data_IF_015307541286
#
_entry.id   IF_015307541286
#
_cell.length_a   1.000
_cell.length_b   1.000
_cell.length_c   1.000
_cell.angle_alpha   90.00
_cell.angle_beta   90.00
_cell.angle_gamma   90.00
#
_symmetry.space_group_name_H-M   'P 1'
#
loop_
_entity.id
_entity.type
_entity.pdbx_description
1 polymer ?
#
# COMPACT_ATOMS: atom_id res chain seq x y z
N UNK A 1 -65.80 -43.65 20.09
CA UNK A 1 -64.25 -43.82 19.98
C UNK A 1 -63.74 -42.63 20.09
N UNK A 2 -62.86 -42.54 21.35
CA UNK A 2 -61.97 -42.98 22.07
C UNK A 2 -60.87 -41.80 21.42
N UNK A 3 -60.59 -40.70 21.93
CA UNK A 3 -59.74 -40.21 23.14
C UNK A 3 -58.49 -40.18 23.30
N UNK A 4 -57.46 -39.75 23.10
CA UNK A 4 -56.88 -38.28 24.11
C UNK A 4 -56.45 -36.86 23.74
N UNK A 5 -56.44 -35.64 23.64
CA UNK A 5 -56.44 -34.65 24.89
C UNK A 5 -54.78 -34.70 25.54
N UNK A 6 -54.08 -33.63 25.56
CA UNK A 6 -54.45 -32.45 25.84
C UNK A 6 -53.66 -31.29 25.46
N UNK A 7 -53.74 -30.11 25.51
CA UNK A 7 -53.17 -28.96 25.85
C UNK A 7 -53.38 -28.51 27.75
N UNK A 8 -53.35 -27.41 28.51
CA UNK A 8 -52.08 -26.60 27.90
C UNK A 8 -51.62 -25.57 29.72
N UNK A 9 -51.13 -24.95 29.86
CA UNK A 9 -50.66 -23.97 31.04
C UNK A 9 -49.33 -23.94 31.81
N UNK A 10 -48.50 -23.28 32.45
CA UNK A 10 -48.97 -21.71 32.50
C UNK A 10 -47.72 -21.13 32.59
N UNK A 11 -48.08 -19.53 32.37
CA UNK A 11 -47.07 -18.50 32.92
C UNK A 11 -46.49 -18.58 34.64
N UNK A 12 -45.20 -18.42 34.77
CA UNK A 12 -44.70 -18.07 36.06
C UNK A 12 -43.10 -16.84 35.60
N UNK A 13 -43.77 -15.73 35.76
CA UNK A 13 -42.87 -14.42 35.76
C UNK A 13 -42.33 -14.42 36.94
N UNK A 14 -41.29 -14.18 37.35
CA UNK A 14 -40.08 -13.90 38.60
C UNK A 14 -39.21 -13.47 38.22
N UNK A 15 -39.14 -11.98 37.95
CA UNK A 15 -38.06 -11.01 38.68
C UNK A 15 -37.12 -11.85 39.58
N UNK A 16 -36.01 -11.75 39.03
CA UNK A 16 -34.80 -11.62 39.79
C UNK A 16 -33.72 -10.95 39.36
N UNK A 17 -32.79 -9.84 39.64
CA UNK A 17 -31.95 -9.86 39.38
C UNK A 17 -30.45 -10.23 39.82
N UNK A 18 -29.42 -10.31 38.56
CA UNK A 18 -27.96 -10.44 38.52
C UNK A 18 -27.36 -10.11 37.86
N UNK A 19 -26.09 -9.31 38.50
CA UNK A 19 -25.12 -8.84 36.93
C UNK A 19 -23.85 -9.68 36.97
N UNK A 20 -23.75 -9.84 35.50
CA UNK A 20 -22.26 -9.53 35.01
C UNK A 20 -21.85 -10.97 35.00
N UNK A 21 -20.73 -11.43 34.15
CA UNK A 21 -20.09 -10.72 32.84
C UNK A 21 -19.79 -12.08 32.07
N UNK A 22 -19.54 -11.43 30.51
CA UNK A 22 -18.16 -11.90 29.98
C UNK A 22 -18.80 -11.90 28.52
N UNK A 23 -18.80 -11.12 27.04
CA UNK A 23 -18.95 -10.87 26.17
C UNK A 23 -17.33 -11.60 25.80
N UNK A 24 -17.12 -12.76 25.02
CA UNK A 24 -16.23 -13.32 24.46
C UNK A 24 -16.04 -12.62 23.35
N UNK A 25 -14.80 -11.70 23.10
CA UNK A 25 -14.64 -10.81 22.03
C UNK A 25 -13.48 -12.21 21.25
N UNK A 26 -14.29 -12.86 20.07
CA UNK A 26 -13.16 -13.10 18.94
C UNK A 26 -12.60 -12.11 18.51
N UNK A 27 -11.36 -12.03 18.89
CA UNK A 27 -10.20 -11.63 18.62
C UNK A 27 -9.72 -12.53 17.31
N UNK A 28 -9.77 -12.28 15.92
CA UNK A 28 -9.14 -13.32 14.97
C UNK A 28 -7.48 -13.35 15.24
N UNK A 29 -7.29 -14.96 15.34
CA UNK A 29 -6.04 -14.44 15.70
C UNK A 29 -4.77 -13.97 14.83
N UNK A 30 -5.01 -13.04 13.68
CA UNK A 30 -4.24 -13.07 12.58
C UNK A 30 -4.22 -11.46 12.99
N UNK A 31 -4.80 -10.79 14.14
CA UNK A 31 -4.41 -9.17 13.80
C UNK A 31 -4.06 -8.70 14.96
N UNK A 32 -3.47 -9.71 15.94
CA UNK A 32 -2.53 -9.77 17.33
C UNK A 32 -0.97 -9.42 16.91
N UNK A 33 -0.88 -9.91 15.89
CA UNK A 33 1.17 -10.12 15.34
C UNK A 33 0.98 -8.29 14.96
N UNK A 34 -0.01 -7.74 14.45
CA UNK A 34 -0.32 -6.70 13.47
C UNK A 34 -0.02 -5.57 14.58
N UNK A 35 -0.80 -5.94 15.60
CA UNK A 35 -1.03 -4.57 17.04
C UNK A 35 0.52 -4.16 18.17
N UNK A 36 1.11 -5.73 17.96
CA UNK A 36 2.33 -5.85 18.72
C UNK A 36 3.63 -5.12 17.61
N UNK A 37 3.70 -5.25 16.29
CA UNK A 37 4.60 -4.07 15.55
C UNK A 37 4.17 -3.01 15.90
N UNK A 38 3.21 -2.27 15.66
CA UNK A 38 2.72 -0.99 15.50
C UNK A 38 2.55 -0.21 17.36
N UNK A 39 2.37 -1.41 18.36
CA UNK A 39 2.88 -0.36 19.48
C UNK A 39 4.41 -0.71 20.13
N UNK A 40 5.15 -1.47 19.42
CA UNK A 40 6.49 -1.23 19.34
C UNK A 40 7.09 -0.49 18.96
N UNK A 41 6.42 0.18 17.40
CA UNK A 41 7.04 1.53 16.92
C UNK A 41 6.44 3.27 17.46
N UNK A 42 5.49 2.61 18.52
CA UNK A 42 5.12 4.10 19.36
C UNK A 42 5.18 3.72 20.47
N UNK A 43 5.91 3.01 21.05
CA UNK A 43 6.26 2.70 22.49
C UNK A 43 7.36 4.13 22.79
N UNK A 44 8.38 4.17 21.67
CA UNK A 44 9.14 5.41 21.98
C UNK A 44 8.25 6.86 22.66
N UNK A 45 7.08 7.04 21.75
CA UNK A 45 6.62 8.42 22.25
C UNK A 45 6.01 8.40 22.87
N UNK A 46 5.39 7.39 23.41
CA UNK A 46 4.18 7.11 24.87
C UNK A 46 5.08 7.46 26.47
N UNK A 47 6.48 6.92 26.37
CA UNK A 47 7.49 7.12 27.10
C UNK A 47 8.10 8.52 27.56
N UNK A 48 8.31 9.40 26.81
CA UNK A 48 8.78 10.41 27.39
C UNK A 48 7.90 11.62 27.90
N UNK A 49 8.56 11.74 28.98
CA UNK A 49 7.63 12.17 30.14
C UNK A 49 7.19 13.50 29.67
N UNK A 50 7.45 14.25 29.21
CA UNK A 50 7.14 15.84 28.28
C UNK A 50 7.38 16.05 26.87
N UNK A 51 5.84 16.22 26.68
CA UNK A 51 5.29 16.96 25.45
C UNK A 51 6.15 18.11 24.62
N UNK A 52 6.86 18.05 23.34
CA UNK A 52 6.45 18.49 22.20
C UNK A 52 6.87 20.20 22.49
N UNK A 53 8.20 20.48 23.20
CA UNK A 53 8.68 21.95 23.41
C UNK A 53 10.00 21.62 23.72
N UNK A 54 10.95 21.97 22.66
CA UNK A 54 12.60 22.89 23.38
C UNK A 54 13.08 21.50 23.44
N UNK A 55 13.84 20.53 22.94
CA UNK A 55 14.82 19.71 22.61
C UNK A 55 15.26 20.11 20.89
N UNK A 56 16.25 20.43 20.65
CA UNK A 56 17.61 20.11 19.94
C UNK A 56 18.04 19.09 20.02
N UNK A 57 17.24 17.65 19.51
CA UNK A 57 18.25 16.62 19.82
C UNK A 57 19.24 16.76 18.35
N UNK A 58 20.61 16.91 18.60
CA UNK A 58 21.49 16.77 17.90
C UNK A 58 21.22 15.16 17.41
N UNK A 59 20.89 14.92 16.21
CA UNK A 59 20.75 13.63 15.79
C UNK A 59 22.14 12.61 16.23
N UNK A 60 23.56 13.53 16.26
CA UNK A 60 24.31 12.81 16.72
C UNK A 60 24.72 11.89 17.92
N UNK A 61 23.73 12.60 19.11
CA UNK A 61 23.73 12.07 20.13
C UNK A 61 22.43 10.81 20.48
N UNK A 62 22.48 10.33 19.44
CA UNK A 62 21.58 9.16 19.40
C UNK A 62 21.78 8.34 20.77
N UNK A 63 20.85 7.93 21.57
CA UNK A 63 21.41 6.89 22.26
C UNK A 63 21.03 5.47 22.24
N UNK A 64 21.89 5.07 22.39
CA UNK A 64 22.85 3.70 21.94
C UNK A 64 21.37 2.49 21.78
N UNK A 65 20.47 2.18 22.90
CA UNK A 65 19.02 1.94 22.91
C UNK A 65 18.38 2.04 21.63
N UNK A 66 18.15 3.44 21.23
CA UNK A 66 17.84 3.07 19.42
C UNK A 66 18.66 3.04 18.55
N UNK A 67 19.79 2.04 18.27
CA UNK A 67 20.92 1.44 17.53
C UNK A 67 20.21 0.07 17.84
N UNK A 68 19.84 -0.57 16.25
CA UNK A 68 19.62 -1.58 16.36
C UNK A 68 21.21 -2.73 16.21
N UNK A 69 22.16 -3.28 16.33
CA UNK A 69 22.94 -3.91 16.15
C UNK A 69 22.91 -4.98 15.64
N UNK A 70 23.74 -5.08 14.66
CA UNK A 70 23.31 -6.30 13.04
C UNK A 70 24.34 -6.65 12.53
N UNK A 71 25.50 -7.22 13.40
CA UNK A 71 26.46 -7.87 14.17
C UNK A 71 26.24 -9.14 12.79
N UNK A 72 25.44 -9.77 13.14
CA UNK A 72 24.90 -11.11 13.14
C UNK A 72 24.36 -11.17 11.51
N UNK A 73 24.42 -10.15 10.47
CA UNK A 73 24.37 -9.91 8.85
C UNK A 73 24.80 -9.27 8.51
N UNK A 74 26.18 -8.61 8.98
CA UNK A 74 26.93 -8.01 8.82
C UNK A 74 28.04 -9.18 7.27
N UNK A 75 28.50 -8.72 6.48
CA UNK A 75 29.24 -9.79 5.58
C UNK A 75 30.18 -9.80 5.89
N UNK A 76 30.31 -11.24 6.26
CA UNK A 76 31.63 -12.33 6.82
C UNK A 76 33.13 -12.00 5.63
N UNK A 77 32.59 -12.23 4.28
CA UNK A 77 33.72 -11.93 3.53
C UNK A 77 33.37 -10.43 2.79
N UNK A 78 34.74 -9.88 2.47
CA UNK A 78 34.35 -9.08 1.28
C UNK A 78 33.65 -9.14 0.06
N UNK A 79 32.87 -8.12 0.14
CA UNK A 79 31.77 -7.91 -0.58
C UNK A 79 31.89 -7.32 -2.23
N UNK A 80 31.82 -7.80 -3.29
CA UNK A 80 32.55 -7.56 -5.06
C UNK A 80 31.77 -5.89 -4.51
N UNK A 81 32.60 -5.11 -5.17
CA UNK A 81 32.08 -3.80 -5.60
C UNK A 81 31.11 -3.79 -6.96
N UNK A 82 29.69 -3.36 -6.62
CA UNK A 82 28.65 -3.00 -7.36
C UNK A 82 27.76 -1.99 -7.54
N UNK A 83 27.70 -1.55 -8.35
CA UNK A 83 26.24 -0.60 -8.94
C UNK A 83 24.98 -1.13 -8.49
N UNK A 84 23.85 -0.16 -8.08
CA UNK A 84 22.92 -0.74 -7.82
C UNK A 84 21.85 0.76 -8.00
N UNK A 85 20.16 0.47 -8.54
CA UNK A 85 19.64 1.23 -8.89
C UNK A 85 18.30 0.81 -7.96
N UNK A 86 18.46 -0.31 -7.93
CA UNK A 86 17.25 -0.77 -6.52
C UNK A 86 16.33 -2.00 -7.63
N UNK A 87 15.47 -2.78 -6.78
CA UNK A 87 14.96 -3.40 -7.60
C UNK A 87 13.33 -2.52 -7.72
N UNK A 88 12.30 -3.28 -8.30
CA UNK A 88 11.26 -2.31 -9.32
C UNK A 88 10.59 -1.82 -7.74
N UNK A 89 10.21 -2.37 -6.85
CA UNK A 89 8.41 -2.44 -5.93
C UNK A 89 9.44 -1.79 -4.29
N UNK A 90 10.91 -2.56 -4.15
CA UNK A 90 11.38 -2.20 -3.07
C UNK A 90 11.92 -0.81 -2.59
N UNK A 91 11.41 -0.28 -1.84
CA UNK A 91 11.96 1.18 -0.79
C UNK A 91 13.24 1.15 -0.59
N UNK A 92 13.91 1.82 -0.99
CA UNK A 92 15.47 2.68 -0.42
C UNK A 92 15.02 2.66 0.93
N UNK A 93 16.15 2.38 1.78
CA UNK A 93 16.33 2.64 3.18
C UNK A 93 16.48 4.26 3.20
N UNK A 94 16.62 4.83 4.42
CA UNK A 94 16.90 6.74 4.62
C UNK A 94 18.53 6.79 3.85
N UNK A 95 18.42 7.30 2.99
CA UNK A 95 19.57 7.45 2.44
C UNK A 95 20.90 8.54 3.26
N UNK A 96 22.23 7.81 2.85
CA UNK A 96 23.53 8.33 3.65
C UNK A 96 23.28 9.99 3.56
N UNK A 97 23.70 10.41 4.21
CA UNK A 97 24.18 12.16 4.19
C UNK A 97 24.33 12.85 2.86
N UNK A 98 23.46 13.72 2.39
CA UNK A 98 23.92 14.79 1.27
C UNK A 98 23.31 13.89 0.42
N UNK A 99 22.51 12.60 0.07
CA UNK A 99 22.85 12.27 -0.82
C UNK A 99 20.93 12.71 -1.63
N UNK A 100 20.83 13.07 -2.52
CA UNK A 100 19.93 12.74 -3.39
C UNK A 100 19.12 12.45 -4.59
N UNK A 101 18.08 11.92 -5.23
CA UNK A 101 17.52 11.04 -6.06
C UNK A 101 16.37 11.57 -6.35
N UNK A 102 16.01 11.21 -8.03
CA UNK A 102 15.30 11.68 -8.90
C UNK A 102 14.63 10.38 -9.28
N UNK A 103 14.01 9.63 -9.73
CA UNK A 103 13.57 8.27 -10.43
C UNK A 103 11.89 8.30 -10.90
N UNK A 104 12.12 8.88 -12.10
CA UNK A 104 10.52 9.00 -12.85
C UNK A 104 10.78 7.34 -13.28
N UNK A 105 9.65 7.08 -12.69
CA UNK A 105 8.79 5.70 -12.80
C UNK A 105 7.59 5.07 -13.91
N UNK A 106 7.52 4.44 -14.36
CA UNK A 106 6.34 4.52 -15.49
C UNK A 106 5.71 3.15 -15.45
N UNK A 107 4.25 2.44 -15.10
CA UNK A 107 3.92 1.33 -14.98
C UNK A 107 2.79 1.60 -16.28
N UNK A 108 3.11 0.17 -16.64
CA UNK A 108 1.79 0.15 -17.77
C UNK A 108 1.17 -1.08 -17.16
N UNK A 109 -0.62 -0.78 -16.79
CA UNK A 109 -1.45 -1.85 -16.40
C UNK A 109 -2.38 -2.53 -17.15
N UNK A 110 -2.18 -3.46 -17.43
CA UNK A 110 -2.77 -4.23 -18.35
C UNK A 110 -3.59 -5.83 -17.62
N UNK A 111 -5.03 -5.10 -17.13
CA UNK A 111 -6.10 -6.14 -16.63
C UNK A 111 -5.95 -7.55 -17.44
N UNK A 112 -5.67 -8.61 -17.30
CA UNK A 112 -5.68 -10.06 -17.74
C UNK A 112 -7.18 -10.84 -16.96
N UNK A 113 -7.69 -10.63 -16.06
CA UNK A 113 -8.85 -11.19 -15.04
C UNK A 113 -8.94 -10.52 -13.88
N UNK A 114 -10.16 -11.24 -12.71
CA UNK A 114 -10.04 -10.98 -11.62
C UNK A 114 -9.70 -12.55 -10.53
N UNK A 115 -9.30 -12.07 -9.50
CA UNK A 115 -9.54 -13.10 -8.72
C UNK A 115 -10.88 -12.63 -7.69
N UNK A 116 -11.98 -13.57 -7.50
CA UNK A 116 -13.05 -13.34 -7.11
C UNK A 116 -13.02 -13.66 -5.28
N UNK A 117 -13.89 -13.72 -4.50
CA UNK A 117 -14.12 -13.53 -2.83
C UNK A 117 -13.20 -14.99 -2.52
N UNK A 118 -13.44 -16.06 -3.21
CA UNK A 118 -12.54 -17.23 -3.05
C UNK A 118 -11.33 -17.46 -3.22
N UNK A 119 -10.71 -16.94 -3.95
CA UNK A 119 -9.30 -16.54 -4.98
C UNK A 119 -9.35 -16.87 -6.54
N UNK A 120 -10.80 -17.68 -6.98
CA UNK A 120 -10.63 -18.43 -7.93
C UNK A 120 -10.32 -17.17 -9.23
N UNK A 121 -9.67 -17.79 -10.07
CA UNK A 121 -9.38 -16.74 -11.26
C UNK A 121 -10.41 -16.95 -12.24
N UNK A 122 -11.38 -15.59 -12.64
CA UNK A 122 -12.40 -15.25 -13.79
C UNK A 122 -11.38 -14.99 -14.76
N UNK A 123 -10.94 -15.66 -15.96
CA UNK A 123 -10.79 -15.02 -16.56
C UNK A 123 -11.61 -14.05 -17.77
N UNK A 124 -11.19 -12.99 -18.14
CA UNK A 124 -12.27 -12.29 -19.20
C UNK A 124 -14.05 -11.68 -17.96
N UNK A 125 -13.48 -10.85 -17.11
CA UNK A 125 -14.27 -10.26 -16.20
C UNK A 125 -14.30 -9.09 -15.94
N UNK A 126 -15.99 -8.03 -16.68
CA UNK A 126 -15.71 -6.85 -16.14
C UNK A 126 -15.17 -5.66 -16.83
N UNK A 127 -15.78 -4.53 -16.81
CA UNK A 127 -14.75 -3.18 -17.56
C UNK A 127 -13.54 -3.11 -17.12
N UNK A 128 -12.10 -3.90 -17.19
CA UNK A 128 -11.15 -3.22 -17.01
C UNK A 128 -10.75 -2.14 -17.51
N UNK A 129 -9.65 -1.02 -17.14
CA UNK A 129 -9.48 -0.26 -17.76
C UNK A 129 -7.77 -0.70 -17.91
N UNK A 130 -7.26 -0.40 -19.59
CA UNK A 130 -5.73 -0.24 -19.21
C UNK A 130 -5.20 0.81 -18.85
N UNK A 131 -3.87 0.94 -17.98
CA UNK A 131 -3.74 2.08 -17.38
C UNK A 131 -2.05 2.54 -17.73
N UNK A 132 -1.58 3.73 -17.66
CA UNK A 132 -0.72 4.04 -17.88
C UNK A 132 -0.23 5.01 -16.51
N UNK A 133 0.76 4.74 -15.55
CA UNK A 133 0.57 5.50 -13.99
C UNK A 133 2.30 6.18 -14.40
N UNK A 134 2.64 7.76 -14.54
CA UNK A 134 3.68 7.69 -13.93
C UNK A 134 4.24 8.77 -12.50
N UNK A 135 4.93 7.88 -12.04
CA UNK A 135 5.30 8.45 -10.36
C UNK A 135 6.63 8.97 -10.58
N UNK A 136 6.91 10.00 -9.57
CA UNK A 136 8.14 11.16 -9.80
C UNK A 136 8.96 10.57 -8.23
N UNK A 137 9.45 9.78 -7.63
CA UNK A 137 10.31 9.62 -6.55
C UNK A 137 11.09 10.63 -6.55
N UNK A 138 11.14 11.60 -5.19
CA UNK A 138 12.00 12.74 -5.09
C UNK A 138 12.27 12.27 -4.16
N UNK A 139 13.46 11.76 -3.52
CA UNK A 139 14.16 11.74 -2.05
C UNK A 139 15.30 12.30 -1.86
N UNK A 140 15.76 12.88 -0.55
CA UNK A 140 16.99 13.17 -0.26
C UNK A 140 17.04 12.81 1.32
N UNK A 141 18.68 13.27 1.54
CA UNK A 141 18.94 12.56 3.05
C UNK A 141 19.91 14.50 3.60
N UNK A 142 19.24 14.92 4.19
CA UNK A 142 19.39 15.79 5.03
C UNK A 142 20.60 15.62 6.53
N UNK A 143 20.43 14.42 7.04
CA UNK A 143 21.14 13.73 7.67
C UNK A 143 21.72 12.42 7.35
N UNK A 144 22.32 11.22 8.01
CA UNK A 144 22.53 10.37 8.01
C UNK A 144 21.51 9.23 8.46
N UNK A 145 20.73 10.07 8.85
CA UNK A 145 19.47 8.79 9.32
C UNK A 145 18.00 9.52 9.23
N UNK A 146 18.09 10.48 8.68
CA UNK A 146 16.77 10.84 8.15
C UNK A 146 16.68 11.31 6.76
N UNK A 147 15.72 10.78 6.25
CA UNK A 147 15.46 11.01 4.41
C UNK A 147 13.83 11.54 4.42
N UNK A 148 13.79 12.27 3.55
CA UNK A 148 12.55 13.30 3.54
C UNK A 148 12.16 12.85 1.88
N UNK A 149 10.78 12.04 1.33
CA UNK A 149 10.57 12.04 0.34
C UNK A 149 9.48 12.43 0.12
N UNK A 150 8.92 12.34 -1.41
CA UNK A 150 7.61 12.89 -2.23
C UNK A 150 7.67 12.31 -3.86
N UNK A 151 6.50 11.70 -3.82
CA UNK A 151 6.12 10.98 -4.90
C UNK A 151 4.53 11.78 -6.07
N UNK A 152 4.82 12.85 -6.50
CA UNK A 152 3.80 12.68 -7.58
C UNK A 152 3.67 11.59 -8.45
N UNK A 153 2.71 11.70 -9.02
CA UNK A 153 1.96 10.36 -9.98
C UNK A 153 1.11 11.06 -10.79
N UNK A 154 0.81 10.91 -11.96
CA UNK A 154 -0.05 11.08 -12.76
C UNK A 154 -0.24 10.01 -13.87
N UNK A 155 -2.07 9.77 -14.04
CA UNK A 155 -2.43 8.63 -14.19
C UNK A 155 -3.25 8.44 -15.72
N UNK A 156 -3.24 7.67 -16.43
CA UNK A 156 -4.36 7.80 -17.87
C UNK A 156 -4.45 6.29 -18.06
N UNK A 157 -5.73 6.04 -18.31
CA UNK A 157 -6.41 4.90 -18.09
C UNK A 157 -7.19 5.04 -19.20
N UNK A 158 -7.68 3.92 -20.34
CA UNK A 158 -8.63 3.60 -21.53
C UNK A 158 -9.11 1.99 -21.55
N UNK A 159 -10.14 2.15 -22.60
CA UNK A 159 -10.50 1.09 -22.33
C UNK A 159 -10.18 0.78 -23.72
N UNK A 160 -9.46 -0.83 -24.09
CA UNK A 160 -9.32 -1.80 -25.36
C UNK A 160 -10.09 -1.71 -26.18
N UNK A 161 -10.53 -1.06 -27.30
CA UNK A 161 -11.06 -0.70 -27.94
C UNK A 161 -12.87 -1.99 -28.68
N UNK A 162 -13.72 -1.76 -27.77
CA UNK A 162 -15.01 -2.51 -27.97
C UNK A 162 -16.23 -1.29 -27.12
N UNK A 163 -16.81 -0.74 -28.34
CA UNK A 163 -17.97 -0.07 -28.65
C UNK A 163 -18.49 0.64 -27.37
N UNK A 164 -18.66 1.59 -28.03
CA UNK A 164 -19.37 2.71 -27.79
C UNK A 164 -19.17 3.82 -26.46
N UNK A 165 -18.90 4.86 -26.92
CA UNK A 165 -18.24 6.47 -25.55
C UNK A 165 -17.15 6.65 -25.60
N UNK A 166 -15.76 7.25 -25.40
CA UNK A 166 -14.74 7.47 -24.63
C UNK A 166 -14.67 7.63 -23.45
N UNK A 167 -14.73 6.20 -23.29
CA UNK A 167 -14.17 5.94 -21.86
C UNK A 167 -12.80 6.14 -21.33
N UNK A 168 -11.74 6.63 -22.17
CA UNK A 168 -10.61 6.99 -21.74
C UNK A 168 -10.49 8.35 -20.91
N UNK A 169 -9.23 8.18 -19.91
CA UNK A 169 -9.84 9.54 -19.09
C UNK A 169 -8.98 10.93 -19.43
N UNK A 170 -8.93 11.71 -18.93
CA UNK A 170 -7.63 12.61 -18.88
C UNK A 170 -6.73 12.43 -18.14
N UNK A 171 -5.50 12.55 -18.32
CA UNK A 171 -4.21 12.46 -17.28
C UNK A 171 -4.72 13.32 -16.27
N UNK A 172 -4.79 13.03 -15.11
CA UNK A 172 -4.61 12.78 -13.74
C UNK A 172 -3.70 12.73 -12.85
N UNK A 173 -4.14 13.65 -12.05
CA UNK A 173 -2.55 14.07 -11.16
C UNK A 173 -3.71 13.22 -9.80
N UNK A 174 -2.23 12.29 -9.13
CA UNK A 174 -3.08 11.21 -8.34
C UNK A 174 -3.20 11.49 -6.57
N UNK A 175 -3.09 11.01 -5.80
CA UNK A 175 -2.97 11.63 -4.03
C UNK A 175 -1.51 11.39 -4.16
N UNK A 176 -1.12 12.79 -3.34
CA UNK A 176 0.56 13.20 -3.50
C UNK A 176 1.00 12.56 -2.05
N UNK A 177 1.79 11.51 -2.45
CA UNK A 177 2.52 11.05 -0.97
C UNK A 177 3.60 12.20 -0.34
N UNK A 178 4.22 12.16 0.43
CA UNK A 178 5.26 12.36 1.47
C UNK A 178 5.25 11.78 2.89
N UNK A 179 6.53 11.14 2.61
CA UNK A 179 6.72 10.86 3.65
C UNK A 179 8.69 10.81 4.67
N UNK A 180 8.65 10.88 6.00
CA UNK A 180 10.05 11.04 6.50
C UNK A 180 10.05 9.58 6.65
N UNK A 181 12.06 9.52 6.51
CA UNK A 181 12.41 8.06 6.97
C UNK A 181 13.95 7.83 7.69
N UNK A 182 13.60 6.99 8.87
CA UNK A 182 14.97 7.59 9.74
C UNK A 182 14.99 6.26 9.50
N UNK A 183 16.53 5.82 9.67
CA UNK A 183 17.13 4.70 10.20
C UNK A 183 17.78 4.55 11.24
N UNK A 184 17.86 3.35 11.74
CA UNK A 184 18.37 3.14 12.91
C UNK A 184 19.76 2.06 12.73
N UNK A 185 20.64 1.63 12.07
CA UNK A 185 21.74 1.43 12.09
C UNK A 185 22.67 2.29 11.66
N UNK A 186 23.79 2.29 12.21
CA UNK A 186 25.10 3.29 11.43
C UNK A 186 25.20 2.67 10.11
N UNK A 187 25.35 1.90 10.00
CA UNK A 187 25.54 1.80 8.77
C UNK A 187 24.54 1.42 7.31
N UNK A 188 24.76 1.53 6.11
CA UNK A 188 23.96 1.57 5.04
C UNK A 188 23.44 0.22 5.07
N UNK A 189 24.02 -0.86 4.83
CA UNK A 189 24.37 -2.31 4.94
C UNK A 189 24.67 -3.34 6.48
N UNK A 190 24.13 -3.81 6.44
CA UNK A 190 22.73 -3.67 6.65
C UNK A 190 22.51 -2.41 7.28
N UNK A 191 20.57 -2.53 6.83
CA UNK A 191 20.16 -1.13 7.19
C UNK A 191 18.69 -1.35 7.53
N UNK A 192 17.90 -0.83 8.48
CA UNK A 192 16.47 -1.02 9.37
C UNK A 192 16.00 0.59 8.81
N UNK A 193 14.92 1.32 8.67
CA UNK A 193 14.65 2.31 8.81
C UNK A 193 13.16 2.23 8.64
N UNK A 194 12.66 2.68 9.67
CA UNK A 194 11.07 3.38 9.42
C UNK A 194 10.38 4.39 8.92
N UNK A 195 9.15 4.28 8.24
CA UNK A 195 8.87 5.24 7.24
C UNK A 195 7.17 5.61 8.32
N UNK A 196 7.24 6.80 7.88
CA UNK A 196 6.07 7.82 8.49
C UNK A 196 5.61 8.96 7.63
N UNK A 197 4.69 9.34 7.02
CA UNK A 197 4.34 10.44 6.52
C UNK A 197 2.50 10.18 6.12
N UNK A 198 2.41 11.08 5.02
CA UNK A 198 0.51 10.96 4.48
C UNK A 198 0.68 10.94 2.95
N UNK A 199 -0.72 11.15 2.98
CA UNK A 199 -1.01 11.12 0.95
C UNK A 199 -1.72 11.86 1.44
N UNK A 200 -1.74 13.48 0.62
CA UNK A 200 -3.07 14.69 0.27
C UNK A 200 -4.09 13.74 -0.48
N UNK A 201 -5.46 14.52 -0.37
CA UNK A 201 -6.21 13.61 -1.41
C UNK A 201 -5.91 15.11 -2.51
N UNK A 202 -5.33 14.96 -3.20
CA UNK A 202 -4.76 16.00 -4.45
C UNK A 202 -5.95 15.08 -5.97
N UNK A 203 -5.89 13.63 -5.76
CA UNK A 203 -6.66 13.17 -7.00
C UNK A 203 -7.66 13.19 -6.90
N UNK A 204 -8.48 13.55 -8.26
CA UNK A 204 -9.88 13.24 -8.58
C UNK A 204 -10.61 12.30 -8.01
N UNK A 205 -11.58 11.90 -7.34
CA UNK A 205 -12.07 11.47 -6.54
C UNK A 205 -14.15 11.15 -6.88
N UNK A 206 -14.70 13.00 -6.82
CA UNK A 206 -16.19 13.01 -6.73
C UNK A 206 -16.65 13.70 -8.36
N UNK A 207 -17.77 13.39 -8.50
CA UNK A 207 -18.70 14.18 -9.09
C UNK A 207 -17.53 14.06 -10.59
N UNK A 208 -17.26 12.88 -10.89
CA UNK A 208 -16.00 12.61 -12.04
C UNK A 208 -17.02 12.50 -13.34
N UNK A 209 -16.77 12.75 -14.80
CA UNK A 209 -17.04 13.18 -15.93
C UNK A 209 -16.96 11.25 -16.55
N UNK A 210 -16.20 10.39 -16.22
CA UNK A 210 -15.98 8.90 -16.91
C UNK A 210 -15.43 8.64 -15.28
N UNK A 211 -16.07 7.26 -15.32
CA UNK A 211 -14.97 6.67 -14.01
C UNK A 211 -13.45 6.34 -13.93
N UNK A 212 -13.27 6.61 -15.28
CA UNK A 212 -11.74 5.98 -15.66
C UNK A 212 -11.08 7.48 -15.48
N UNK A 213 -11.57 8.75 -15.02
CA UNK A 213 -10.96 9.97 -14.66
C UNK A 213 -10.69 9.80 -12.57
N UNK A 214 -11.15 8.84 -12.28
CA UNK A 214 -10.65 8.58 -10.94
C UNK A 214 -9.69 8.34 -10.76
N UNK A 215 -8.88 8.84 -9.96
CA UNK A 215 -7.11 8.88 -9.31
C UNK A 215 -6.38 9.06 -8.03
N UNK A 216 -8.01 9.30 -7.44
CA UNK A 216 -8.22 10.07 -6.25
C UNK A 216 -8.75 9.18 -4.91
N UNK A 217 -8.89 9.16 -3.60
CA UNK A 217 -9.57 9.06 -2.89
C UNK A 217 -10.24 9.74 -1.94
N UNK A 218 -9.73 11.26 -2.24
CA UNK A 218 -10.59 11.99 -1.25
C UNK A 218 -10.22 12.37 -0.15
N UNK A 219 -9.53 11.81 0.60
CA UNK A 219 -9.12 11.86 2.02
C UNK A 219 -7.56 11.47 2.61
N UNK A 220 -7.49 11.99 3.41
CA UNK A 220 -6.51 11.94 3.56
C UNK A 220 -5.87 10.28 4.10
N UNK A 221 -4.16 10.43 4.04
CA UNK A 221 -4.10 8.43 4.59
C UNK A 221 -2.65 8.89 5.25
N UNK A 222 -2.67 8.33 6.26
CA UNK A 222 -1.61 8.51 7.34
C UNK A 222 -0.72 6.69 6.38
N UNK A 223 0.56 7.15 6.36
CA UNK A 223 1.52 6.32 6.05
C UNK A 223 2.12 6.08 6.59
N UNK A 224 2.41 4.32 7.07
CA UNK A 224 3.68 3.85 8.39
C UNK A 224 3.89 2.55 8.20
N UNK A 225 5.18 2.47 8.48
CA UNK A 225 6.12 1.19 7.96
C UNK A 225 7.38 1.33 8.14
N UNK A 226 8.33 0.19 7.95
CA UNK A 226 9.79 0.07 7.87
C UNK A 226 10.02 -0.45 6.89
N UNK A 227 11.32 -0.71 6.36
CA UNK A 227 11.97 -1.31 5.40
C UNK A 227 13.16 -1.48 5.57
N UNK A 228 13.87 -2.14 4.96
CA UNK A 228 15.34 -2.90 5.42
C UNK A 228 16.35 -3.80 3.99
N UNK A 229 17.60 -3.44 4.83
CA UNK A 229 18.25 -4.35 3.36
C UNK A 229 19.85 -4.94 3.77
N UNK A 230 20.54 -6.13 3.97
CA UNK A 230 21.80 -6.12 3.65
C UNK A 230 22.20 -6.77 2.30
N UNK A 231 23.48 -6.66 1.99
CA UNK A 231 24.32 -7.09 1.15
C UNK A 231 25.11 -8.20 1.20
N UNK A 232 25.01 -9.07 0.94
CA UNK A 232 26.20 -9.84 1.37
C UNK A 232 26.72 -10.65 -0.67
N UNK A 233 28.32 -11.44 0.19
CA UNK A 233 29.01 -11.91 -1.67
C UNK A 233 28.39 -13.03 -1.88
N UNK A 234 28.24 -13.06 -3.26
CA UNK A 234 27.36 -14.22 -3.88
C UNK A 234 28.12 -15.09 -5.08
N UNK A 235 28.82 -15.67 -4.81
CA UNK A 235 30.24 -16.18 -5.64
C UNK A 235 31.26 -15.12 -5.51
N UNK A 236 31.04 -14.70 -7.42
CA UNK A 236 31.93 -13.51 -7.55
C UNK A 236 31.27 -12.25 -7.80
N UNK A 237 30.33 -12.32 -7.25
CA UNK A 237 29.45 -10.78 -7.19
C UNK A 237 28.67 -10.69 -5.96
N UNK A 238 28.03 -9.54 -5.52
CA UNK A 238 27.70 -8.93 -4.70
C UNK A 238 25.36 -9.45 -4.80
N UNK A 239 24.94 -9.78 -3.34
CA UNK A 239 23.26 -10.53 -3.55
C UNK A 239 23.00 -8.70 -2.62
N UNK A 240 22.16 -8.29 -3.00
CA UNK A 240 21.30 -7.82 -1.65
C UNK A 240 19.87 -8.27 -1.81
N UNK A 241 19.87 -7.86 -0.39
CA UNK A 241 18.46 -8.34 -0.18
C UNK A 241 17.47 -6.95 0.46
N UNK A 242 16.29 -7.19 -0.26
CA UNK A 242 15.58 -5.99 0.72
C UNK A 242 14.31 -6.56 0.89
N UNK A 243 13.78 -5.92 2.03
CA UNK A 243 12.12 -6.16 2.86
C UNK A 243 11.58 -4.75 3.04
N UNK A 244 10.43 -4.71 3.59
CA UNK A 244 8.94 -3.98 3.63
C UNK A 244 8.04 -4.37 3.99
N UNK A 245 7.14 -4.07 4.67
CA UNK A 245 5.89 -3.23 5.12
C UNK A 245 6.02 -1.81 4.96
N UNK A 246 4.52 -1.31 4.71
CA UNK A 246 3.69 -0.21 4.77
C UNK A 246 2.41 -0.57 4.23
N UNK A 247 2.02 0.40 5.57
CA UNK A 247 0.66 0.67 5.67
C UNK A 247 0.05 1.67 5.51
N UNK A 248 -1.10 1.55 5.12
CA UNK A 248 -1.93 3.25 4.54
C UNK A 248 -3.33 3.15 5.62
N UNK A 249 -3.57 4.25 6.37
CA UNK A 249 -4.95 4.32 7.03
C UNK A 249 -5.38 5.83 6.86
N UNK A 250 -6.70 5.76 6.17
CA UNK A 250 -7.46 6.62 5.76
C UNK A 250 -8.29 7.26 7.42
N UNK A 251 -8.23 8.84 7.26
CA UNK A 251 -8.21 9.81 8.52
C UNK A 251 -9.44 9.86 8.69
N UNK A 252 -10.47 9.48 7.83
CA UNK A 252 -11.95 10.13 7.98
C UNK A 252 -12.69 9.58 6.22
N UNK A 253 -13.94 10.08 6.50
CA UNK A 253 -14.91 9.79 5.22
C UNK A 253 -14.62 10.82 3.52
N UNK A 254 -14.53 9.99 2.99
CA UNK A 254 -15.11 10.75 1.63
C UNK A 254 -16.35 11.32 1.44
N UNK A 255 -16.39 12.23 0.94
CA UNK A 255 -17.80 12.69 0.36
C UNK A 255 -18.23 12.24 -1.12
N UNK A 256 -18.86 11.41 -1.39
CA UNK A 256 -19.53 11.10 -2.53
C UNK A 256 -20.54 11.91 -3.27
N UNK A 257 -20.57 12.02 -4.32
CA UNK A 257 -21.68 13.04 -5.32
C UNK A 257 -21.84 12.17 -6.85
N UNK A 258 -22.89 11.98 -7.78
CA UNK A 258 -22.51 10.86 -9.10
C UNK A 258 -21.54 10.21 -9.31
N UNK A 259 -20.85 10.17 -10.01
CA UNK A 259 -19.97 9.35 -10.24
C UNK A 259 -18.61 9.54 -9.99
N UNK A 260 -17.82 8.69 -9.00
CA UNK A 260 -16.88 8.51 -8.42
C UNK A 260 -15.75 7.38 -8.22
N UNK A 261 -14.42 7.94 -7.70
CA UNK A 261 -13.39 6.68 -8.13
C UNK A 261 -13.96 5.41 -6.86
N UNK A 262 -15.12 5.32 -6.37
CA UNK A 262 -15.52 4.05 -5.45
C UNK A 262 -16.32 3.46 -6.39
N UNK A 263 -17.15 3.81 -7.59
CA UNK A 263 -17.60 3.17 -8.32
C UNK A 263 -19.11 3.41 -8.22
N UNK A 264 -19.43 4.81 -7.43
CA UNK A 264 -20.82 5.60 -7.61
C UNK A 264 -21.17 5.84 -9.26
N UNK A 265 -22.46 6.24 -9.88
CA UNK A 265 -22.70 6.98 -10.64
C UNK A 265 -23.52 7.91 -10.30
N UNK A 266 -24.55 8.34 -11.87
CA UNK A 266 -24.78 9.58 -11.19
C UNK A 266 -26.47 9.61 -10.59
N UNK A 267 -26.53 10.80 -9.80
CA UNK A 267 -27.33 10.94 -9.15
C UNK A 267 -27.36 10.35 -7.61
N UNK A 268 -26.10 9.96 -7.14
CA UNK A 268 -25.26 9.23 -6.11
C UNK A 268 -25.00 10.59 -5.46
N UNK A 269 -25.75 9.97 -3.84
CA UNK A 269 -25.19 10.75 -2.89
C UNK A 269 -25.03 9.99 -1.62
N UNK A 270 -23.67 10.71 -0.92
CA UNK A 270 -23.45 9.90 0.16
C UNK A 270 -21.92 9.84 0.70
N UNK A 271 -21.66 8.85 1.37
CA UNK A 271 -19.58 9.11 1.74
C UNK A 271 -19.13 7.48 1.59
N UNK A 272 -18.13 7.39 1.61
CA UNK A 272 -17.33 6.11 1.48
C UNK A 272 -16.14 6.55 3.11
N UNK A 273 -16.31 5.18 3.57
CA UNK A 273 -14.83 4.90 4.97
C UNK A 273 -14.60 3.61 3.82
N UNK A 274 -13.21 4.80 3.07
CA UNK A 274 -11.95 3.88 2.92
C UNK A 274 -11.40 2.47 3.55
N UNK A 275 -11.07 1.61 3.25
CA UNK A 275 -10.16 0.62 3.99
C UNK A 275 -8.86 1.32 4.50
N UNK A 276 -8.08 0.54 5.38
CA UNK A 276 -6.24 0.59 5.32
C UNK A 276 -6.36 0.17 4.09
N UNK A 277 -4.81 0.27 3.79
CA UNK A 277 -4.15 -0.74 2.96
C UNK A 277 -2.79 -0.82 2.87
N UNK A 278 -2.18 -1.94 2.25
CA UNK A 278 -0.69 -1.85 2.43
C UNK A 278 0.19 -2.70 1.67
N UNK A 279 1.21 -2.58 1.82
CA UNK A 279 2.05 -3.76 1.08
C UNK A 279 3.72 -4.46 1.95
N UNK A 280 3.58 -5.87 1.74
CA UNK A 280 4.55 -6.20 2.06
C UNK A 280 5.65 -7.14 1.30
N UNK A 281 6.91 -7.27 1.18
CA UNK A 281 7.18 -8.20 0.31
C UNK A 281 8.98 -8.50 0.85
N UNK A 282 9.60 -8.86 -0.05
CA UNK A 282 11.32 -9.42 -0.23
C UNK A 282 10.83 -9.19 -1.20
N UNK A 283 12.92 -8.46 -1.57
CA UNK A 283 13.35 -8.47 -2.90
C UNK A 283 14.76 -9.03 -2.64
N UNK A 284 15.23 -9.58 -3.92
CA UNK A 284 16.47 -10.07 -4.08
C UNK A 284 17.06 -9.18 -5.37
N UNK A 285 18.33 -9.29 -5.44
CA UNK A 285 19.15 -8.43 -6.53
C UNK A 285 20.45 -9.05 -6.79
N UNK A 286 20.43 -10.00 -7.43
CA UNK A 286 21.59 -10.49 -7.94
C UNK A 286 22.82 -9.96 -8.97
N UNK A 287 23.99 -9.95 -8.83
CA UNK A 287 24.91 -9.51 -9.89
C UNK A 287 25.29 -10.57 -10.57
N UNK A 288 24.91 -9.78 -12.05
CA UNK A 288 25.31 -10.57 -13.12
C UNK A 288 26.69 -10.31 -13.53
N UNK A 289 26.88 -8.71 -13.77
CA UNK A 289 28.33 -8.13 -13.68
C UNK A 289 28.05 -6.83 -12.95
N UNK A 290 29.27 -6.33 -12.67
CA UNK A 290 29.28 -5.35 -12.02
C UNK A 290 28.24 -3.75 -12.28
N UNK A 291 27.64 -4.20 -13.64
CA UNK A 291 26.93 -2.82 -14.32
C UNK A 291 25.26 -3.39 -14.24
N UNK A 292 25.42 -5.13 -14.73
CA UNK A 292 24.41 -5.65 -14.78
C UNK A 292 23.82 -6.56 -13.60
N UNK A 293 22.48 -6.34 -12.99
CA UNK A 293 21.40 -7.39 -12.14
C UNK A 293 20.61 -7.62 -12.49
N UNK A 294 20.27 -9.03 -12.30
CA UNK A 294 18.98 -9.39 -11.50
C UNK A 294 18.17 -9.22 -10.79
N UNK A 295 16.69 -8.56 -10.87
CA UNK A 295 15.94 -8.09 -9.77
C UNK A 295 15.06 -9.05 -9.56
N UNK A 296 14.54 -9.46 -8.59
CA UNK A 296 13.03 -10.59 -8.11
C UNK A 296 12.28 -9.76 -7.31
N UNK A 297 11.30 -8.63 -6.87
CA UNK A 297 10.22 -8.94 -5.79
C UNK A 297 9.23 -10.09 -5.73
N UNK A 298 9.06 -9.96 -4.64
CA UNK A 298 7.84 -11.04 -4.20
C UNK A 298 7.20 -10.56 -2.91
N UNK A 299 6.29 -10.11 -3.42
CA UNK A 299 5.23 -9.29 -2.01
C UNK A 299 3.71 -9.16 -2.14
N UNK A 300 3.20 -8.51 -1.22
CA UNK A 300 1.86 -8.88 -1.28
C UNK A 300 0.88 -7.31 -0.97
N UNK A 301 0.38 -6.93 -1.80
CA UNK A 301 -0.84 -5.86 -1.49
C UNK A 301 -2.09 -6.66 -0.87
N UNK A 302 -2.81 -5.33 0.04
CA UNK A 302 -3.69 -6.00 0.95
C UNK A 302 -4.48 -4.79 0.93
N UNK A 303 -6.24 -4.88 1.06
CA UNK A 303 -7.28 -3.68 1.18
C UNK A 303 -8.22 -4.48 2.42
N UNK A 304 -8.17 -3.61 3.34
CA UNK A 304 -9.26 -3.60 4.16
C UNK A 304 -10.25 -3.18 3.62
N UNK A 305 -11.55 -3.55 4.04
CA UNK A 305 -13.19 -3.57 3.50
C UNK A 305 -13.07 -1.73 3.67
N UNK A 306 -13.95 -1.36 2.18
CA UNK A 306 -13.99 0.28 2.33
C UNK A 306 -16.10 0.02 1.92
N UNK A 307 -16.33 1.29 3.37
CA UNK A 307 -17.81 0.64 3.26
C UNK A 307 -18.17 2.31 2.53
N UNK A 308 -19.19 1.69 1.54
CA UNK A 308 -20.13 3.00 1.04
C UNK A 308 -21.45 3.35 1.28
N UNK A 309 -21.80 4.31 1.34
CA UNK A 309 -23.24 4.29 2.25
C UNK A 309 -23.80 5.47 1.34
N UNK A 310 -25.21 5.88 0.74
CA UNK A 310 -25.90 6.93 0.50
C UNK A 310 -27.19 6.21 -0.18
N UNK A 311 -27.56 7.28 -1.08
CA UNK A 311 -28.92 7.08 -1.91
C UNK A 311 -28.81 7.33 -3.44
N UNK A 312 -29.40 6.28 -4.19
CA UNK A 312 -29.86 7.33 -5.51
C UNK A 312 -30.93 7.88 -5.74
N UNK A 313 -30.88 9.09 -6.65
CA UNK A 313 -32.21 10.01 -6.60
C UNK A 313 -32.91 9.01 -8.04
N UNK A 314 -34.54 9.27 -7.96
CA UNK A 314 -35.23 8.65 -9.03
C UNK A 314 -34.95 8.88 -10.19
N UNK A 315 -34.80 7.29 -10.98
CA UNK A 315 -34.21 7.18 -12.24
C UNK A 315 -32.66 6.50 -12.24
N UNK A 316 -32.08 6.86 -11.77
CA UNK A 316 -30.61 6.05 -11.48
C UNK A 316 -30.37 4.54 -10.84
N UNK A 317 -29.77 3.97 -11.71
CA UNK A 317 -29.00 3.18 -10.64
C UNK A 317 -30.53 1.74 -10.42
N UNK A 318 -31.54 1.91 -11.45
CA UNK A 318 -32.94 1.01 -10.78
C UNK A 318 -33.59 1.74 -9.82
N UNK A 319 -33.05 3.22 -9.58
CA UNK A 319 -34.19 3.47 -8.31
C UNK A 319 -35.11 3.75 -9.02
N UNK A 320 -36.45 3.38 -8.49
CA UNK A 320 -37.69 3.70 -8.41
C UNK A 320 -38.73 4.83 -7.51
N UNK A 321 -37.80 5.22 -6.52
CA UNK A 321 -38.34 6.11 -5.71
C UNK A 321 -37.34 7.22 -5.54
N UNK A 322 -38.35 8.09 -5.12
CA UNK A 322 -37.69 9.37 -4.72
C UNK A 322 -35.84 9.45 -4.28
N UNK A 323 -35.94 8.72 -3.80
CA UNK A 323 -34.41 7.87 -3.13
C UNK A 323 -34.67 6.96 -2.77
N UNK A 324 -33.21 5.97 -3.17
CA UNK A 324 -33.40 4.53 -2.57
C UNK A 324 -32.18 4.31 -2.10
N UNK A 325 -31.96 3.73 -1.04
CA UNK A 325 -31.10 3.39 -0.01
C UNK A 325 -29.95 2.81 -0.72
N UNK A 326 -28.65 3.19 -0.88
CA UNK A 326 -27.06 2.10 -0.95
C UNK A 326 -26.15 1.68 -0.16
N UNK A 327 -25.67 0.69 -0.08
CA UNK A 327 -24.74 0.54 0.82
C UNK A 327 -23.97 -0.30 0.11
N UNK A 328 -22.92 -0.45 -0.17
CA UNK A 328 -21.85 -1.53 -0.31
C UNK A 328 -20.23 -1.58 0.19
N UNK A 329 -19.83 -2.93 0.33
CA UNK A 329 -18.75 -3.28 1.27
C UNK A 329 -18.02 -3.87 0.14
N UNK A 330 -16.54 -3.33 -0.07
CA UNK A 330 -15.71 -3.99 -1.38
C UNK A 330 -15.23 -5.26 -0.34
N UNK A 331 -15.41 -5.55 0.68
CA UNK A 331 -14.50 -6.86 1.42
C UNK A 331 -13.37 -6.61 1.94
N UNK A 332 -12.62 -7.51 2.25
CA UNK A 332 -10.64 -7.48 2.14
C UNK A 332 -10.53 -7.87 1.01
N UNK A 333 -9.23 -7.57 0.74
CA UNK A 333 -8.48 -8.02 -0.61
C UNK A 333 -6.95 -8.38 -0.65
N UNK A 334 -6.74 -9.28 -1.11
CA UNK A 334 -5.52 -9.56 -1.15
C UNK A 334 -4.62 -9.72 -2.75
N UNK A 335 -3.10 -9.48 -2.86
CA UNK A 335 -2.68 -9.90 -4.43
C UNK A 335 -1.45 -9.96 -4.12
N UNK A 336 -1.07 -10.91 -4.51
CA UNK A 336 0.29 -11.92 -4.61
C UNK A 336 0.68 -11.61 -5.80
N UNK A 337 1.82 -11.06 -5.78
CA UNK A 337 2.66 -10.45 -7.19
C UNK A 337 4.17 -10.88 -6.89
N UNK A 338 4.77 -11.23 -8.12
CA UNK A 338 6.09 -11.23 -8.81
C UNK A 338 6.40 -10.12 -9.44
N UNK A 339 7.44 -9.59 -9.42
CA UNK A 339 7.97 -8.89 -10.30
C UNK A 339 10.00 -8.98 -10.65
N UNK A 340 9.88 -9.70 -11.57
CA UNK A 340 11.03 -9.96 -12.34
C UNK A 340 11.62 -8.99 -13.11
N UNK A 341 13.39 -8.40 -13.04
CA UNK A 341 13.70 -7.36 -13.68
C UNK A 341 15.02 -7.55 -13.54
N UNK A 342 15.24 -6.51 -14.85
CA UNK A 342 16.59 -6.46 -15.55
C UNK A 342 17.02 -5.09 -15.02
N UNK A 343 18.32 -4.86 -14.15
CA UNK A 343 18.85 -3.66 -14.02
C UNK A 343 20.04 -3.07 -14.47
N UNK A 344 20.53 -2.10 -15.22
CA UNK A 344 21.95 -2.09 -15.57
C UNK A 344 21.66 -0.05 -14.60
N UNK A 345 23.51 -0.43 -14.08
CA UNK A 345 24.04 0.46 -13.18
C UNK A 345 25.29 1.23 -13.51
N UNK A 346 25.75 1.79 -14.45
CA UNK A 346 26.81 2.37 -15.14
C UNK A 346 27.60 2.68 -14.54
N UNK A 347 27.25 3.23 -13.43
CA UNK A 347 28.24 4.19 -12.23
C UNK A 347 27.05 4.50 -11.27
N UNK A 348 27.50 4.45 -10.15
CA UNK A 348 26.78 4.45 -8.84
C UNK A 348 25.87 6.14 -9.05
N UNK A 349 25.62 6.39 -10.01
CA UNK A 349 25.07 7.88 -10.13
C UNK A 349 23.81 7.88 -11.07
N UNK A 350 23.54 6.85 -12.27
CA UNK A 350 22.55 6.34 -12.73
C UNK A 350 22.35 4.77 -12.79
N UNK A 351 21.43 4.83 -12.92
CA UNK A 351 20.45 3.85 -12.82
C UNK A 351 19.43 3.53 -13.81
N UNK A 352 19.22 1.82 -14.54
CA UNK A 352 17.83 2.16 -15.28
C UNK A 352 17.16 0.55 -14.86
N UNK A 353 16.17 0.29 -14.73
CA UNK A 353 15.30 -0.89 -14.18
C UNK A 353 14.19 -1.07 -14.96
N UNK A 354 14.12 -2.23 -15.70
CA UNK A 354 12.81 -2.24 -16.34
C UNK A 354 12.39 -4.23 -16.03
N UNK A 355 11.44 -4.27 -15.96
CA UNK A 355 10.90 -5.42 -15.47
C UNK A 355 9.53 -5.57 -15.85
N UNK A 356 8.71 -6.71 -15.32
CA UNK A 356 7.02 -7.06 -15.75
C UNK A 356 6.93 -7.52 -13.75
N UNK A 357 5.58 -6.87 -13.23
CA UNK A 357 5.15 -7.27 -12.50
C UNK A 357 3.58 -8.20 -13.37
N UNK A 358 3.29 -9.43 -12.44
CA UNK A 358 2.88 -10.11 -12.61
C UNK A 358 1.49 -10.47 -10.96
N UNK A 359 0.43 -10.43 -11.08
CA UNK A 359 -0.60 -11.21 -9.75
C UNK A 359 -0.78 -12.45 -9.95
N UNK A 360 -0.06 -13.36 -9.45
CA UNK A 360 0.26 -14.57 -9.29
C UNK A 360 -1.05 -15.07 -8.51
N UNK A 361 -1.81 -14.48 -7.19
CA UNK A 361 -2.83 -15.05 -6.63
C UNK A 361 -3.56 -13.92 -5.94
N UNK A 362 -4.62 -13.84 -5.19
CA UNK A 362 -5.06 -13.25 -4.67
C UNK A 362 -6.52 -13.21 -4.48
N UNK A 363 -7.07 -12.77 -3.90
CA UNK A 363 -9.30 -12.18 -3.78
C UNK A 363 -9.36 -11.13 -4.02
N UNK A 364 -10.65 -10.80 -4.60
CA UNK A 364 -11.06 -9.39 -4.40
C UNK A 364 -10.51 -8.34 -4.88
N UNK A 365 -9.35 -8.99 -5.86
CA UNK A 365 -8.38 -8.16 -6.86
C UNK A 365 -8.11 -8.58 -8.27
N UNK A 366 -7.93 -7.82 -9.07
CA UNK A 366 -7.75 -7.83 -10.61
C UNK A 366 -6.66 -9.11 -10.71
N UNK A 367 -6.32 -9.46 -11.87
CA UNK A 367 -5.16 -9.92 -11.92
C UNK A 367 -4.24 -8.99 -13.26
N UNK A 368 -3.38 -8.57 -12.84
CA UNK A 368 -2.38 -7.82 -13.78
C UNK A 368 -1.41 -8.19 -14.38
N UNK A 369 -0.99 -7.80 -15.62
CA UNK A 369 0.27 -7.76 -15.87
C UNK A 369 0.42 -6.18 -16.64
N UNK A 370 2.32 -5.68 -15.66
CA UNK A 370 2.23 -4.64 -15.39
C UNK A 370 3.96 -4.75 -15.71
N UNK A 371 4.15 -4.36 -16.62
CA UNK A 371 5.29 -4.10 -17.84
C UNK A 371 6.24 -2.66 -16.57
N UNK A 372 7.08 -1.84 -16.46
CA UNK A 372 7.53 -1.24 -15.48
C UNK A 372 8.96 -0.90 -16.50
N UNK A 373 9.06 0.58 -16.12
CA UNK A 373 10.59 1.26 -16.25
C UNK A 373 10.80 2.34 -15.28
N UNK A 374 12.05 2.39 -15.23
CA UNK A 374 12.35 3.63 -14.28
C UNK A 374 13.70 3.77 -14.70
N UNK A 375 14.26 5.06 -14.08
CA UNK A 375 15.64 5.53 -14.22
C UNK A 375 15.66 6.55 -13.05
N UNK A 376 16.64 5.92 -12.56
CA UNK A 376 17.41 6.70 -11.05
C UNK A 376 18.36 7.83 -11.44
N UNK A 377 18.69 8.81 -11.23
CA UNK A 377 19.82 9.52 -11.00
C UNK A 377 19.52 10.55 -9.44
N UNK A 378 21.11 9.51 -9.06
CA UNK A 378 21.26 10.23 -7.97
C UNK A 378 22.24 11.05 -7.51
N UNK A 379 22.86 12.01 -6.87
CA UNK A 379 23.82 13.24 -6.49
C UNK A 379 24.02 12.98 -5.07
#
# INVERSE_FOLDING_TARGET
MRHDKLLPSAACRKNKKRWQPTSRICLKKHSLLRFIIAGLALSPLAKAPNSFAGYSLDIKDQPDWMKIPMKWIEPKKPVPAHSWTGSLLSPSPSFPKGMWALEPYTVATVPTGNYDSHGNLIQHGGSQYDSLTSSWFFKGAPTDHLSVDITPAFSYSWTPQDGTANKNSHVGFDDLPFDLEYRFTDTYSPSISVVFGASAPTGAYNNLERAADGVGAGVWKLRYGFNGQFVEPFFKQAMRVRWWAVARTPLGDASLKNTTSYGTGEGFRGSAHPGSTGEEGIAVELGITKRWLFALDLYEDWGSTTNIRGTYSYGHNGCTQAQCAFSQNTGWSTAWSAAPAIEYAPNGVLGLIAGVQVTAAGHNTSRTLAPQIAVMYAW
#
